data_IF_784275905523
#
_entry.id   IF_784275905523
#
_cell.length_a   1.000
_cell.length_b   1.000
_cell.length_c   1.000
_cell.angle_alpha   90.00
_cell.angle_beta   90.00
_cell.angle_gamma   90.00
#
_symmetry.space_group_name_H-M   'P 1'
#
loop_
_entity.id
_entity.type
_entity.pdbx_description
1 polymer ?
#
# COMPACT_ATOMS: atom_id res chain seq x y z
N UNK A 1 9.07 6.92 -8.49
CA UNK A 1 8.63 6.07 -9.61
C UNK A 1 8.72 4.62 -9.33
N UNK A 2 7.40 4.03 -8.10
CA UNK A 2 7.85 2.44 -7.52
C UNK A 2 6.48 1.82 -8.74
N UNK A 3 7.09 0.79 -8.98
CA UNK A 3 6.45 0.14 -10.00
C UNK A 3 5.74 -1.20 -8.89
N UNK A 4 4.35 -0.86 -8.38
CA UNK A 4 4.15 -1.91 -8.14
C UNK A 4 3.17 -2.78 -9.51
N UNK A 5 4.53 -3.83 -9.60
CA UNK A 5 3.99 -4.71 -10.05
C UNK A 5 2.58 -5.90 -9.40
N UNK A 6 1.50 -5.22 -10.30
CA UNK A 6 0.60 -6.32 -10.06
C UNK A 6 0.73 -7.90 -11.01
N UNK A 7 1.08 -8.99 -10.13
CA UNK A 7 0.99 -10.27 -11.12
C UNK A 7 0.30 -10.49 -12.50
N UNK A 8 0.65 -10.18 -13.60
CA UNK A 8 0.29 -10.57 -14.27
C UNK A 8 -0.46 -8.83 -15.41
N UNK A 9 0.86 -8.45 -15.38
CA UNK A 9 1.31 -7.38 -16.49
C UNK A 9 0.44 -6.53 -17.21
N UNK A 10 -0.06 -5.57 -16.29
CA UNK A 10 -0.09 -4.30 -16.77
C UNK A 10 0.06 -3.12 -16.01
N UNK A 11 1.08 -2.21 -16.29
CA UNK A 11 1.41 -0.94 -15.77
C UNK A 11 0.20 0.11 -15.88
N UNK A 12 -0.72 -0.34 -14.94
CA UNK A 12 -1.74 0.56 -14.08
C UNK A 12 -1.14 1.43 -13.31
N UNK A 13 -1.65 2.84 -13.53
CA UNK A 13 -1.71 3.58 -12.47
C UNK A 13 -2.80 3.58 -11.44
N UNK A 14 -3.14 2.21 -10.78
CA UNK A 14 -3.63 2.28 -10.05
C UNK A 14 -4.08 3.09 -8.69
N UNK A 15 -4.85 4.01 -8.80
CA UNK A 15 -5.02 4.55 -7.18
C UNK A 15 -4.72 6.01 -7.28
N UNK A 16 -3.55 6.27 -8.44
CA UNK A 16 -3.14 7.92 -8.72
C UNK A 16 -4.22 9.08 -9.14
N UNK A 17 -4.12 9.94 -8.70
CA UNK A 17 -5.67 10.74 -8.99
C UNK A 17 -4.86 11.58 -10.00
N UNK A 18 -5.62 12.38 -11.54
CA UNK A 18 -5.31 13.16 -11.86
C UNK A 18 -4.02 14.72 -11.83
N UNK A 19 -3.23 15.03 -12.50
CA UNK A 19 -2.74 15.99 -11.55
C UNK A 19 -3.32 17.01 -11.42
N UNK A 20 -2.97 17.71 -10.30
CA UNK A 20 -3.76 18.90 -9.62
C UNK A 20 -5.12 18.64 -8.65
N UNK A 21 -5.28 17.27 -8.20
CA UNK A 21 -6.28 17.04 -7.17
C UNK A 21 -5.92 17.14 -6.14
N UNK A 22 -6.59 17.98 -5.21
CA UNK A 22 -5.84 17.50 -3.40
C UNK A 22 -5.67 16.09 -3.11
N UNK A 23 -6.42 14.94 -3.79
CA UNK A 23 -6.56 13.37 -3.07
C UNK A 23 -5.59 12.95 -1.87
N UNK A 24 -4.71 13.33 -1.94
CA UNK A 24 -3.92 12.30 -1.35
C UNK A 24 -3.81 13.46 0.44
N UNK A 25 -3.76 14.68 0.41
CA UNK A 25 -4.34 15.54 1.90
C UNK A 25 -5.43 15.31 1.92
N UNK A 26 -6.51 14.77 1.55
CA UNK A 26 -7.90 14.85 1.63
C UNK A 26 -7.59 13.07 2.30
N UNK A 27 -7.24 12.41 1.58
CA UNK A 27 -7.10 10.43 2.20
C UNK A 27 -6.46 10.90 3.77
N UNK A 28 -5.47 11.73 4.16
CA UNK A 28 -4.61 11.40 5.02
C UNK A 28 -5.61 12.52 6.38
N UNK A 29 -6.53 13.93 5.63
CA UNK A 29 -7.19 14.11 6.75
C UNK A 29 -8.56 13.44 6.75
N UNK A 30 -8.90 12.46 6.18
CA UNK A 30 -9.47 11.11 6.58
C UNK A 30 -9.10 10.05 7.45
N UNK A 31 -8.05 10.03 7.34
CA UNK A 31 -7.41 8.93 7.99
C UNK A 31 -7.28 9.89 9.87
N UNK A 32 -6.95 10.86 10.10
CA UNK A 32 -6.78 11.80 10.98
C UNK A 32 -7.86 11.92 11.63
N UNK A 33 -9.11 11.77 11.33
CA UNK A 33 -10.41 11.86 11.67
C UNK A 33 -11.24 10.46 12.15
N UNK A 34 -10.27 9.28 11.76
CA UNK A 34 -10.72 7.88 11.85
C UNK A 34 -11.61 7.40 10.96
N UNK A 35 -12.10 8.25 9.81
CA UNK A 35 -13.05 7.47 8.61
C UNK A 35 -12.45 7.13 7.65
N UNK A 36 -10.44 7.17 7.22
CA UNK A 36 -10.62 6.35 6.62
C UNK A 36 -9.34 5.15 7.62
N UNK A 37 -9.85 4.08 7.92
CA UNK A 37 -9.20 2.98 8.96
C UNK A 37 -8.07 2.43 7.96
N UNK A 38 -7.27 2.60 6.90
CA UNK A 38 -5.93 2.07 6.14
C UNK A 38 -4.56 1.32 6.97
N UNK A 39 -5.07 1.43 8.27
CA UNK A 39 -3.73 0.76 9.07
C UNK A 39 -4.19 -0.23 9.11
N UNK A 40 -5.54 -1.23 9.08
CA UNK A 40 -6.32 -2.26 9.18
C UNK A 40 -6.20 -3.30 8.14
N UNK A 41 -5.73 -2.55 6.95
CA UNK A 41 -5.41 -2.93 5.42
C UNK A 41 -3.60 -3.40 5.37
N UNK A 42 -2.77 -2.54 6.18
CA UNK A 42 -1.36 -2.87 6.08
C UNK A 42 -0.52 -3.82 7.66
N UNK A 43 0.06 -3.83 7.11
CA UNK A 43 1.14 -5.03 8.15
C UNK A 43 2.51 -4.98 7.56
N UNK A 44 3.20 -4.31 8.67
CA UNK A 44 4.88 -3.61 8.93
C UNK A 44 5.22 -4.88 8.59
N UNK A 45 6.55 -4.86 8.28
CA UNK A 45 7.55 -5.85 7.78
C UNK A 45 9.23 -5.41 7.92
N UNK A 46 9.80 -5.87 8.89
CA UNK A 46 11.37 -5.69 8.26
C UNK A 46 11.79 -5.83 7.14
N UNK A 47 12.43 -5.23 6.53
CA UNK A 47 13.10 -5.13 5.22
C UNK A 47 13.42 -6.47 4.76
N UNK A 48 14.45 -6.84 6.11
CA UNK A 48 14.79 -8.40 5.90
C UNK A 48 14.23 -9.53 6.09
N UNK A 49 12.48 -9.46 6.01
CA UNK A 49 11.85 -10.52 5.79
C UNK A 49 11.07 -10.40 4.44
N UNK A 50 11.55 -9.60 3.89
CA UNK A 50 10.97 -9.77 2.12
C UNK A 50 10.08 -10.84 1.60
N UNK A 51 11.11 -11.91 2.14
CA UNK A 51 10.07 -13.13 1.36
C UNK A 51 8.89 -13.72 1.89
N UNK A 52 9.03 -13.51 3.38
CA UNK A 52 7.84 -13.32 4.28
C UNK A 52 6.47 -12.60 3.89
N UNK A 53 7.00 -11.31 3.54
CA UNK A 53 6.02 -10.17 3.55
C UNK A 53 4.95 -10.35 2.13
N UNK A 54 6.57 -11.12 0.97
CA UNK A 54 5.66 -11.60 -0.55
C UNK A 54 4.91 -13.05 -0.10
N UNK A 55 5.20 -14.01 0.95
CA UNK A 55 4.26 -14.77 1.02
C UNK A 55 3.15 -14.93 1.45
N UNK A 56 3.06 -13.99 2.89
CA UNK A 56 1.75 -13.63 3.36
C UNK A 56 0.57 -12.83 2.35
N UNK A 57 1.31 -12.00 1.51
CA UNK A 57 0.55 -11.40 0.79
C UNK A 57 0.04 -12.32 -0.27
N UNK A 58 0.82 -13.72 -1.04
CA UNK A 58 0.28 -14.30 -1.97
C UNK A 58 -0.51 -15.23 -1.52
N UNK A 59 -0.45 -15.45 -0.53
CA UNK A 59 -1.59 -16.51 0.11
C UNK A 59 -2.87 -15.53 0.32
N UNK A 60 -3.36 -14.29 0.28
CA UNK A 60 -3.95 -13.24 0.77
C UNK A 60 -3.76 -13.36 2.13
N UNK A 61 -3.03 -13.63 3.44
CA UNK A 61 -3.27 -13.61 4.52
C UNK A 61 -3.07 -12.00 5.02
N UNK A 62 -2.63 -11.20 4.09
CA UNK A 62 -2.08 -9.96 3.85
C UNK A 62 -2.45 -9.18 2.99
N UNK A 63 -3.67 -8.19 2.40
CA UNK A 63 -3.42 -7.21 1.74
C UNK A 63 -2.29 -5.95 1.26
N UNK A 64 -2.05 -5.41 1.93
CA UNK A 64 -1.14 -4.25 2.00
C UNK A 64 0.82 -4.70 3.34
N UNK A 65 1.13 -5.24 2.27
CA UNK A 65 2.99 -5.59 3.19
C UNK A 65 2.89 -3.85 2.76
N UNK A 66 3.57 -3.59 4.11
CA UNK A 66 4.48 -2.20 4.32
C UNK A 66 6.15 -2.78 4.82
N UNK A 67 7.41 -2.57 3.72
CA UNK A 67 8.68 -2.57 4.24
C UNK A 67 9.12 -1.64 4.99
N UNK A 68 9.78 -1.82 6.03
CA UNK A 68 10.54 -0.92 6.81
C UNK A 68 11.87 -0.99 6.86
N UNK A 69 12.39 0.28 6.47
CA UNK A 69 14.17 0.38 6.44
C UNK A 69 14.81 0.74 7.74
N UNK A 70 14.77 -0.14 8.71
CA UNK A 70 15.25 0.73 10.22
C UNK A 70 16.61 -0.53 10.53
#
# INVERSE_FOLDING_TARGET
MIECLAYGGTAASVGVPPPGQKFIPELIALHEKGEFPIDRLCRVYDVADIDKATSDMMSGQVIKPVLKWT
#
